data_IF_847680425456
#
_entry.id   IF_847680425456
#
_cell.length_a   1.000
_cell.length_b   1.000
_cell.length_c   1.000
_cell.angle_alpha   90.00
_cell.angle_beta   90.00
_cell.angle_gamma   90.00
#
_symmetry.space_group_name_H-M   'P 1'
#
loop_
_entity.id
_entity.type
_entity.pdbx_description
1 polymer ?
#
# COMPACT_ATOMS: atom_id res chain seq x y z
N UNK A 1 26.46 15.44 -17.56
CA UNK A 1 25.95 13.93 -18.24
C UNK A 1 25.81 13.24 -17.19
N UNK A 2 26.62 12.70 -16.02
CA UNK A 2 26.31 11.74 -14.82
C UNK A 2 25.67 12.23 -14.37
N UNK A 3 25.30 13.90 -13.71
CA UNK A 3 24.71 14.07 -12.36
C UNK A 3 23.17 14.46 -13.00
N UNK A 4 22.89 14.60 -14.18
CA UNK A 4 21.97 14.64 -15.12
C UNK A 4 21.29 13.22 -15.51
N UNK A 5 21.65 12.58 -15.81
CA UNK A 5 21.58 10.89 -15.37
C UNK A 5 20.84 10.56 -14.59
N UNK A 6 21.65 10.60 -13.16
CA UNK A 6 20.99 10.81 -11.98
C UNK A 6 19.30 11.52 -11.88
N UNK A 7 19.69 12.83 -12.20
CA UNK A 7 18.33 13.74 -11.43
C UNK A 7 17.49 13.11 -12.35
N UNK A 8 17.50 12.62 -13.78
CA UNK A 8 16.21 12.24 -14.61
C UNK A 8 15.96 10.90 -14.19
N UNK A 9 16.58 9.88 -13.70
CA UNK A 9 16.28 8.63 -13.30
C UNK A 9 15.73 9.07 -11.62
N UNK A 10 16.16 9.63 -11.02
CA UNK A 10 15.26 9.81 -9.32
C UNK A 10 13.49 10.63 -10.16
N UNK A 11 14.06 11.44 -11.30
CA UNK A 11 12.58 11.90 -11.80
C UNK A 11 11.60 10.90 -12.06
N UNK A 12 12.28 10.01 -12.95
CA UNK A 12 11.36 9.10 -13.30
C UNK A 12 11.13 7.76 -12.09
N UNK A 13 11.72 7.62 -11.15
CA UNK A 13 11.66 7.21 -9.65
C UNK A 13 10.41 7.60 -9.15
N UNK A 14 10.27 8.94 -9.30
CA UNK A 14 9.46 9.96 -8.11
C UNK A 14 8.23 10.02 -8.68
N UNK A 15 8.20 10.10 -10.72
CA UNK A 15 6.93 9.61 -11.45
C UNK A 15 6.58 8.46 -11.49
N UNK A 16 7.28 7.42 -11.82
CA UNK A 16 6.45 6.02 -11.65
C UNK A 16 5.90 5.46 -10.25
N UNK A 17 7.01 5.53 -9.28
CA UNK A 17 6.27 4.91 -8.44
C UNK A 17 6.85 5.41 -7.16
N UNK A 18 6.72 7.24 -7.27
CA UNK A 18 6.07 7.91 -6.01
C UNK A 18 7.40 7.88 -4.97
N UNK A 19 8.14 7.48 -5.19
CA UNK A 19 9.89 7.47 -4.23
C UNK A 19 10.83 7.71 -4.55
N UNK A 20 12.02 8.07 -3.93
CA UNK A 20 13.20 8.17 -4.08
C UNK A 20 13.83 6.75 -4.49
N UNK A 21 15.15 6.54 -5.57
CA UNK A 21 15.43 5.60 -5.53
C UNK A 21 16.49 5.13 -5.08
N UNK A 22 16.48 3.61 -4.60
CA UNK A 22 17.65 3.01 -4.38
C UNK A 22 19.38 3.48 -4.43
N UNK A 23 20.20 2.76 -3.98
CA UNK A 23 21.59 3.16 -4.75
C UNK A 23 21.70 2.58 -5.91
N UNK A 24 21.49 1.38 -5.31
CA UNK A 24 21.36 0.03 -6.15
C UNK A 24 20.95 0.06 -8.00
N UNK A 25 19.52 0.67 -7.71
CA UNK A 25 18.56 0.46 -8.74
C UNK A 25 18.98 1.98 -9.58
N UNK A 26 19.66 3.08 -8.57
CA UNK A 26 19.70 4.46 -9.36
C UNK A 26 21.40 3.60 -10.45
N UNK A 27 22.13 3.29 -9.55
CA UNK A 27 23.20 3.24 -10.50
C UNK A 27 23.11 2.27 -11.70
N UNK A 28 22.53 1.21 -11.62
CA UNK A 28 21.59 0.45 -12.68
C UNK A 28 21.10 1.10 -14.07
N UNK A 29 20.07 1.81 -13.57
CA UNK A 29 19.10 2.60 -14.84
C UNK A 29 20.17 3.94 -15.33
N UNK A 30 21.14 4.61 -14.35
CA UNK A 30 22.25 5.06 -14.86
C UNK A 30 22.81 4.91 -15.52
N UNK A 31 23.35 3.48 -15.49
CA UNK A 31 24.05 3.10 -16.61
C UNK A 31 23.67 2.36 -18.17
N UNK A 32 22.52 2.01 -17.49
CA UNK A 32 21.82 1.26 -18.79
C UNK A 32 21.22 2.92 -20.11
N UNK A 33 20.69 3.89 -19.52
CA UNK A 33 20.47 5.31 -19.93
C UNK A 33 22.01 5.87 -20.44
N UNK A 34 23.27 5.80 -19.91
CA UNK A 34 24.79 6.38 -20.09
C UNK A 34 24.62 5.10 -21.79
N UNK A 35 24.43 3.77 -21.71
CA UNK A 35 24.92 3.28 -22.84
C UNK A 35 23.48 3.55 -23.98
N UNK A 36 22.17 3.72 -23.65
CA UNK A 36 21.30 4.21 -24.04
C UNK A 36 21.25 6.00 -24.80
N UNK A 37 23.10 6.39 -24.66
CA UNK A 37 23.42 7.74 -25.00
C UNK A 37 22.53 8.76 -24.58
N UNK A 38 21.13 8.70 -23.52
CA UNK A 38 20.47 9.14 -22.66
C UNK A 38 19.06 9.18 -23.50
N UNK A 39 19.04 8.16 -24.15
CA UNK A 39 17.74 7.70 -24.51
C UNK A 39 16.59 7.46 -23.72
N UNK A 40 16.16 8.31 -23.14
CA UNK A 40 15.27 7.53 -22.03
C UNK A 40 14.22 6.25 -22.53
N UNK A 41 13.63 6.64 -24.02
CA UNK A 41 12.79 5.64 -24.20
C UNK A 41 13.09 4.29 -24.51
N UNK A 42 14.32 4.42 -24.18
CA UNK A 42 14.62 2.84 -24.28
C UNK A 42 14.46 2.20 -23.23
N UNK A 43 14.53 2.76 -21.95
CA UNK A 43 14.27 1.99 -20.42
C UNK A 43 13.03 2.17 -20.00
N UNK A 44 12.18 3.28 -20.51
CA UNK A 44 10.82 3.24 -19.82
C UNK A 44 9.78 2.36 -19.96
N UNK A 45 9.43 1.71 -20.84
CA UNK A 45 8.83 0.65 -20.77
C UNK A 45 9.09 -0.67 -19.51
N UNK A 46 10.41 -0.60 -19.51
CA UNK A 46 10.44 -1.46 -17.97
C UNK A 46 10.03 -0.64 -16.64
N UNK A 47 10.01 0.47 -16.80
CA UNK A 47 9.41 1.54 -15.63
C UNK A 47 7.79 1.06 -15.41
N UNK A 48 7.07 1.27 -16.52
CA UNK A 48 5.91 1.50 -16.75
C UNK A 48 5.22 -0.15 -17.10
N UNK A 49 5.85 -1.19 -17.09
CA UNK A 49 5.69 -2.40 -16.81
C UNK A 49 5.78 -3.33 -15.91
N UNK A 50 6.23 -2.33 -14.65
CA UNK A 50 6.82 -2.78 -13.44
C UNK A 50 5.45 -3.45 -12.55
N UNK A 51 5.51 -4.00 -11.75
CA UNK A 51 4.47 -4.34 -10.60
C UNK A 51 4.21 -3.66 -9.79
N UNK A 52 4.83 -2.91 -9.15
CA UNK A 52 4.54 -1.36 -8.50
C UNK A 52 4.00 0.01 -9.66
N UNK A 53 4.15 -0.26 -10.27
CA UNK A 53 3.35 0.78 -11.19
C UNK A 53 1.88 -0.07 -11.51
N UNK A 54 1.86 -1.36 -11.89
CA UNK A 54 0.55 -1.78 -12.31
C UNK A 54 -0.34 -1.99 -11.20
N UNK A 55 0.37 -2.24 -9.94
CA UNK A 55 -0.61 -2.10 -8.54
C UNK A 55 -1.15 -1.05 -8.48
N UNK A 56 -0.14 -0.02 -8.43
CA UNK A 56 -0.92 1.94 -8.41
C UNK A 56 -1.26 2.01 -9.03
N UNK A 57 -1.85 1.93 -10.53
CA UNK A 57 -2.12 2.56 -11.65
C UNK A 57 -3.20 1.65 -12.27
N UNK A 58 -3.22 0.08 -12.31
CA UNK A 58 -3.56 -0.65 -13.43
C UNK A 58 -5.11 -0.61 -13.00
N UNK A 59 -5.72 -0.50 -12.15
CA UNK A 59 -6.91 -0.28 -11.69
C UNK A 59 -7.79 0.75 -11.73
N UNK A 60 -7.12 2.20 -12.13
CA UNK A 60 -7.81 3.59 -11.66
C UNK A 60 -8.77 4.04 -12.71
N UNK A 61 -9.56 4.47 -13.14
CA UNK A 61 -9.30 5.24 -14.30
C UNK A 61 -8.50 6.21 -14.72
N UNK A 62 -8.89 6.51 -15.88
CA UNK A 62 -7.85 7.72 -16.84
C UNK A 62 -7.83 8.99 -15.75
N UNK A 63 -8.82 9.21 -15.42
CA UNK A 63 -8.86 10.78 -14.49
C UNK A 63 -8.36 10.32 -13.02
N UNK A 64 -8.69 9.61 -12.59
CA UNK A 64 -7.96 9.61 -11.05
C UNK A 64 -6.28 9.01 -10.81
N UNK A 65 -6.12 8.43 -12.15
CA UNK A 65 -4.89 8.33 -12.65
C UNK A 65 -3.86 9.63 -12.91
N UNK A 66 -4.64 10.37 -13.62
CA UNK A 66 -4.05 11.89 -13.98
C UNK A 66 -3.42 12.39 -13.25
N UNK A 67 -4.54 12.70 -12.25
CA UNK A 67 -4.62 13.40 -10.85
C UNK A 67 -3.98 12.98 -9.65
N UNK A 68 -3.79 11.52 -9.77
CA UNK A 68 -2.69 10.79 -9.21
C UNK A 68 -1.25 11.08 -9.48
N UNK A 69 -0.99 11.63 -10.74
CA UNK A 69 0.36 11.37 -11.26
C UNK A 69 1.01 13.31 -10.89
N UNK A 70 -0.39 14.26 -11.01
CA UNK A 70 -0.13 14.92 -10.34
C UNK A 70 -0.06 15.79 -9.29
N UNK A 71 -1.02 14.46 -8.16
CA UNK A 71 -0.12 14.86 -6.70
C UNK A 71 0.72 14.67 -6.43
N UNK A 72 1.57 13.32 -6.78
CA UNK A 72 2.39 13.23 -6.87
C UNK A 72 4.04 13.70 -7.30
N UNK A 73 3.66 14.66 -8.34
CA UNK A 73 4.75 15.27 -8.74
C UNK A 73 5.21 16.56 -8.36
N UNK A 74 3.41 17.14 -7.92
CA UNK A 74 3.33 18.57 -7.67
C UNK A 74 2.33 18.94 -6.28
N UNK A 75 2.00 18.27 -6.45
CA UNK A 75 1.00 17.74 -4.67
C UNK A 75 -0.01 18.86 -5.12
N UNK A 76 -0.94 18.62 -5.83
CA UNK A 76 -1.99 19.19 -6.43
C UNK A 76 -2.72 18.43 -7.51
N UNK A 77 -3.93 18.30 -7.58
CA UNK A 77 -4.19 18.01 -9.21
C UNK A 77 -4.21 18.81 -10.03
N UNK A 78 -4.55 18.12 -11.45
CA UNK A 78 -4.82 18.26 -12.38
C UNK A 78 -5.51 19.54 -13.04
N UNK A 79 -5.31 21.16 -13.34
CA UNK A 79 -6.33 21.49 -13.84
C UNK A 79 -7.16 21.15 -15.11
N UNK A 80 -8.55 21.72 -14.76
CA UNK A 80 -9.32 20.67 -15.82
C UNK A 80 -8.85 21.06 -17.87
N UNK A 81 -8.13 21.83 -17.72
CA UNK A 81 -7.42 21.38 -19.52
C UNK A 81 -6.69 20.47 -19.31
N UNK A 82 -5.60 20.60 -18.39
CA UNK A 82 -4.39 19.19 -18.30
C UNK A 82 -4.90 17.84 -18.02
N UNK A 83 -5.56 17.81 -17.53
CA UNK A 83 -6.94 16.61 -16.98
C UNK A 83 -7.40 16.35 -18.52
N UNK A 84 -8.21 16.92 -19.25
CA UNK A 84 -8.68 16.56 -20.04
C UNK A 84 -8.05 16.24 -21.44
N UNK A 85 -7.30 16.70 -21.42
CA UNK A 85 -5.62 16.85 -22.75
C UNK A 85 -5.44 15.09 -22.47
N UNK A 86 -5.00 15.10 -21.37
CA UNK A 86 -4.41 13.18 -20.89
C UNK A 86 -5.41 12.24 -21.28
N UNK A 87 -6.53 12.65 -20.61
CA UNK A 87 -7.46 11.85 -20.31
C UNK A 87 -7.92 11.50 -22.05
N UNK A 88 -7.96 12.35 -22.71
CA UNK A 88 -8.88 12.08 -23.92
C UNK A 88 -7.35 11.46 -24.77
N UNK A 89 -6.48 11.74 -24.50
CA UNK A 89 -4.83 11.40 -24.98
C UNK A 89 -4.56 9.32 -24.71
N UNK A 90 -5.06 9.47 -23.57
CA UNK A 90 -5.29 7.84 -23.30
C UNK A 90 -6.39 7.26 -24.20
N UNK A 91 -7.88 7.57 -23.82
CA UNK A 91 -8.86 7.16 -24.34
C UNK A 91 -8.76 6.80 -26.27
N UNK A 92 -8.11 7.81 -26.82
CA UNK A 92 -7.78 7.56 -28.15
C UNK A 92 -6.42 6.75 -28.30
N UNK A 93 -5.79 6.14 -27.35
CA UNK A 93 -4.74 5.03 -27.45
C UNK A 93 -3.63 6.62 -28.00
N UNK A 94 -3.37 7.47 -28.09
CA UNK A 94 -2.63 8.33 -28.79
C UNK A 94 -1.46 8.07 -27.77
N UNK A 95 -1.49 8.27 -26.86
CA UNK A 95 -0.65 7.59 -25.75
C UNK A 95 -0.95 6.58 -24.68
N UNK A 96 0.09 6.28 -23.53
CA UNK A 96 -0.04 5.20 -23.22
C UNK A 96 0.22 5.70 -21.52
N UNK A 97 0.05 5.05 -20.72
CA UNK A 97 0.18 5.44 -19.27
C UNK A 97 1.63 5.79 -18.48
N UNK A 98 2.36 4.74 -19.54
CA UNK A 98 3.96 4.93 -19.85
C UNK A 98 4.48 6.50 -19.83
N UNK A 99 3.35 6.37 -21.37
CA UNK A 99 4.26 8.05 -21.87
C UNK A 99 3.54 9.45 -21.19
N UNK A 100 3.07 9.45 -20.40
CA UNK A 100 2.10 10.61 -19.88
C UNK A 100 2.70 10.78 -18.53
N UNK A 101 3.44 9.56 -18.20
CA UNK A 101 4.18 9.87 -16.56
C UNK A 101 5.26 10.91 -17.11
N UNK A 102 5.93 10.51 -18.16
CA UNK A 102 6.87 11.16 -18.70
C UNK A 102 6.47 12.60 -19.01
N UNK A 103 5.42 12.87 -19.56
CA UNK A 103 5.21 14.15 -20.71
C UNK A 103 4.79 15.25 -19.22
N UNK A 104 4.06 14.59 -18.05
CA UNK A 104 3.47 15.42 -17.11
C UNK A 104 4.87 16.02 -16.39
N UNK A 105 6.04 15.03 -16.17
CA UNK A 105 7.29 15.24 -15.26
C UNK A 105 7.82 16.07 -15.82
N UNK A 106 8.09 16.50 -17.37
CA UNK A 106 8.61 17.03 -18.18
C UNK A 106 8.09 18.50 -18.71
N UNK A 107 6.46 18.44 -18.91
CA UNK A 107 5.86 19.06 -18.67
C UNK A 107 5.67 20.31 -17.83
N UNK A 108 6.10 20.12 -16.92
CA UNK A 108 6.38 20.72 -15.39
C UNK A 108 6.40 22.54 -15.61
N UNK A 109 5.24 23.29 -15.07
CA UNK A 109 5.42 24.67 -15.45
C UNK A 109 5.18 25.49 -14.02
N UNK A 110 6.05 26.77 -14.26
CA UNK A 110 5.53 27.57 -13.38
C UNK A 110 6.43 26.73 -11.81
N UNK A 111 5.55 26.84 -10.31
CA UNK A 111 5.74 26.20 -9.42
C UNK A 111 5.32 24.83 -9.52
N UNK A 112 5.11 24.05 -10.70
CA UNK A 112 5.16 22.44 -10.51
C UNK A 112 6.99 22.11 -11.15
N UNK A 113 7.62 23.17 -11.45
CA UNK A 113 8.80 23.02 -12.01
C UNK A 113 9.77 23.18 -10.67
N UNK A 114 9.56 24.28 -9.71
CA UNK A 114 9.80 24.47 -8.37
C UNK A 114 9.54 23.22 -7.53
N UNK A 115 8.52 22.48 -7.13
CA UNK A 115 8.16 21.60 -6.56
C UNK A 115 8.88 20.04 -6.93
N UNK A 116 8.76 20.00 -8.60
CA UNK A 116 9.83 18.87 -8.81
C UNK A 116 10.79 18.87 -8.96
N UNK A 117 11.65 19.71 -8.87
CA UNK A 117 13.40 19.97 -8.62
C UNK A 117 13.33 19.79 -7.50
N UNK A 118 12.28 20.51 -6.60
CA UNK A 118 12.84 20.21 -4.81
C UNK A 118 12.44 18.85 -4.54
N UNK A 119 11.49 17.91 -4.82
CA UNK A 119 11.61 16.47 -4.92
C UNK A 119 12.48 15.83 -5.44
N UNK A 120 12.91 15.80 -6.41
CA UNK A 120 14.28 15.06 -7.29
C UNK A 120 15.76 15.52 -6.23
N UNK A 121 16.12 16.71 -6.02
CA UNK A 121 16.84 17.21 -4.74
C UNK A 121 16.76 16.56 -3.51
N UNK A 122 15.87 16.26 -2.68
CA UNK A 122 15.20 15.48 -1.93
C UNK A 122 15.70 13.88 -1.89
N UNK A 123 15.20 13.31 -3.08
CA UNK A 123 15.50 12.43 -3.38
C UNK A 123 17.13 11.97 -3.74
N UNK A 124 17.89 12.63 -4.22
CA UNK A 124 18.94 12.27 -4.32
C UNK A 124 19.91 12.91 -3.13
N UNK A 125 19.28 13.50 -1.90
CA UNK A 125 19.78 13.53 -0.47
C UNK A 125 19.15 12.04 -0.11
N UNK A 126 18.35 11.95 -0.03
CA UNK A 126 17.81 10.35 0.41
C UNK A 126 18.84 9.48 -0.03
N UNK A 127 18.95 8.82 -1.05
CA UNK A 127 19.71 7.92 -1.65
C UNK A 127 20.74 7.71 -1.07
N UNK A 128 21.68 9.08 -0.79
CA UNK A 128 23.06 9.57 -0.85
C UNK A 128 22.87 9.07 0.82
N UNK A 129 22.02 9.02 1.71
CA UNK A 129 22.04 9.04 3.35
C UNK A 129 21.87 7.66 3.48
N UNK A 130 20.88 6.85 2.66
CA UNK A 130 21.12 5.55 1.78
C UNK A 130 22.86 4.76 1.96
N UNK A 131 22.91 5.32 0.82
CA UNK A 131 24.78 4.69 0.76
C UNK A 131 25.54 5.00 2.08
N UNK A 132 25.38 6.06 2.53
CA UNK A 132 26.21 6.72 3.57
C UNK A 132 26.21 5.87 4.79
N UNK A 133 25.00 4.50 4.44
CA UNK A 133 24.32 3.89 5.84
C UNK A 133 24.22 4.78 7.07
N UNK A 134 23.25 6.11 6.54
CA UNK A 134 22.48 7.09 8.20
C UNK A 134 21.36 5.99 7.93
N UNK A 135 20.69 6.05 7.04
CA UNK A 135 18.77 5.72 7.11
C UNK A 135 19.28 3.97 6.17
N UNK A 136 18.26 3.03 6.55
CA UNK A 136 17.83 1.60 6.27
C UNK A 136 17.16 1.80 4.84
N UNK A 137 17.02 1.27 3.92
CA UNK A 137 15.91 1.58 2.52
C UNK A 137 16.08 0.49 1.61
N UNK A 138 15.87 -0.74 2.01
CA UNK A 138 15.47 -2.19 1.49
C UNK A 138 13.46 -2.73 2.10
N UNK A 139 13.15 -3.29 1.31
CA UNK A 139 11.77 -3.78 1.23
C UNK A 139 10.52 -2.58 0.71
N UNK A 140 9.15 -2.97 0.77
CA UNK A 140 8.63 -2.57 0.37
C UNK A 140 8.16 -1.50 1.89
N UNK A 141 8.33 -1.94 2.89
CA UNK A 141 7.78 -0.82 3.95
C UNK A 141 9.11 0.51 3.78
N UNK A 142 9.82 0.08 3.62
CA UNK A 142 10.75 1.41 3.48
C UNK A 142 10.59 2.36 2.12
N UNK A 143 10.36 1.37 1.02
CA UNK A 143 9.27 1.91 0.50
C UNK A 143 8.43 3.19 0.34
N UNK A 144 7.57 2.59 0.65
CA UNK A 144 5.90 3.33 1.07
C UNK A 144 6.24 4.44 2.27
N UNK A 145 7.67 4.07 3.32
CA UNK A 145 7.68 5.15 4.12
C UNK A 145 8.44 6.42 3.53
N UNK A 146 9.22 5.67 2.64
CA UNK A 146 9.62 6.90 1.71
C UNK A 146 9.21 7.66 0.38
N UNK A 147 7.65 7.39 -0.18
CA UNK A 147 6.64 7.84 -0.68
C UNK A 147 6.20 9.16 0.39
N UNK A 148 5.50 8.57 1.63
CA UNK A 148 5.38 9.34 2.36
C UNK A 148 6.14 10.71 2.70
N UNK A 149 7.25 10.10 3.38
CA UNK A 149 8.38 11.54 3.69
C UNK A 149 8.46 12.51 2.09
N UNK A 150 8.59 12.01 0.98
CA UNK A 150 8.93 12.75 -0.04
C UNK A 150 7.69 13.58 -0.51
N UNK A 151 6.18 13.15 -0.21
CA UNK A 151 5.24 13.91 -0.18
C UNK A 151 5.05 15.23 0.46
N UNK A 152 6.16 14.82 1.91
CA UNK A 152 6.33 16.27 2.76
C UNK A 152 6.60 17.64 1.69
N UNK A 153 7.58 16.96 0.77
CA UNK A 153 8.36 17.73 -0.12
C UNK A 153 7.50 19.27 -0.94
N UNK A 154 7.27 20.32 -1.18
CA UNK A 154 6.44 21.28 -1.52
C UNK A 154 7.22 22.33 -1.77
N UNK A 155 6.55 23.35 -2.69
CA UNK A 155 6.87 24.65 -2.97
C UNK A 155 7.66 25.65 -2.02
N UNK A 156 7.56 25.17 -0.82
CA UNK A 156 8.54 26.19 -0.04
C UNK A 156 9.88 25.46 1.30
N UNK A 157 10.03 24.12 0.53
CA UNK A 157 10.89 23.26 0.79
C UNK A 157 12.29 23.96 0.55
N UNK A 158 13.42 24.09 1.43
CA UNK A 158 14.05 24.71 1.49
C UNK A 158 15.59 23.12 1.69
N UNK A 159 16.50 23.37 1.18
CA UNK A 159 17.33 22.10 0.95
C UNK A 159 17.75 21.69 2.61
N UNK A 160 18.37 23.01 2.99
CA UNK A 160 18.19 23.07 4.68
C UNK A 160 17.50 22.18 5.71
N UNK A 161 15.80 21.85 5.39
CA UNK A 161 14.73 21.37 5.65
C UNK A 161 15.01 19.69 5.51
N UNK A 162 16.14 19.54 4.92
CA UNK A 162 16.43 18.40 4.05
C UNK A 162 16.39 17.17 5.47
N UNK A 163 17.44 17.34 6.14
CA UNK A 163 18.07 16.54 7.61
C UNK A 163 16.44 16.81 8.07
N UNK A 164 15.69 18.02 8.74
CA UNK A 164 14.82 17.74 9.23
C UNK A 164 13.51 17.14 8.86
N UNK A 165 13.15 17.07 7.52
CA UNK A 165 12.09 16.31 6.82
C UNK A 165 12.60 14.58 7.11
N UNK A 166 13.86 14.31 6.96
CA UNK A 166 14.68 13.26 6.76
C UNK A 166 13.99 12.79 8.07
N UNK A 167 14.28 13.37 9.36
CA UNK A 167 13.95 12.93 10.64
C UNK A 167 12.96 12.10 11.40
N UNK A 168 11.84 12.59 9.96
CA UNK A 168 10.64 12.04 10.05
C UNK A 168 10.57 10.40 9.34
N UNK A 169 11.96 10.24 8.80
CA UNK A 169 11.58 8.56 8.21
C UNK A 169 12.28 7.73 9.07
N UNK A 170 11.16 6.77 9.28
CA UNK A 170 11.57 5.52 10.19
C UNK A 170 11.15 4.98 8.74
N UNK A 171 12.44 4.00 8.14
CA UNK A 171 11.82 2.82 7.82
C UNK A 171 10.89 1.95 8.30
N UNK A 172 9.84 1.48 7.61
CA UNK A 172 8.71 0.55 7.99
C UNK A 172 10.24 -0.61 8.17
N UNK A 173 10.26 -1.11 9.15
CA UNK A 173 11.82 -1.88 9.37
C UNK A 173 11.87 -3.34 9.18
N UNK A 174 12.21 -3.76 7.86
CA UNK A 174 12.26 -5.49 7.59
C UNK A 174 12.25 -5.36 6.17
N UNK A 175 12.93 -6.86 5.84
CA UNK A 175 12.92 -7.47 4.28
C UNK A 175 12.14 -7.95 4.65
N UNK A 176 10.88 -7.66 5.28
CA UNK A 176 9.54 -8.34 5.79
C UNK A 176 8.43 -7.81 5.13
N UNK A 177 6.88 -8.37 4.76
CA UNK A 177 6.05 -8.16 4.43
C UNK A 177 5.24 -7.04 5.46
N UNK A 178 5.17 -6.06 5.02
CA UNK A 178 3.59 -4.85 6.45
C UNK A 178 2.91 -6.14 6.75
N UNK A 179 2.51 -5.87 8.26
CA UNK A 179 1.57 -6.99 8.65
C UNK A 179 0.15 -6.37 8.79
N UNK A 180 0.20 -5.18 8.41
CA UNK A 180 -1.30 -4.91 7.82
C UNK A 180 -1.34 -4.12 6.58
N UNK A 181 -2.03 -4.15 5.59
CA UNK A 181 -2.30 -3.40 4.03
C UNK A 181 -2.43 -1.83 3.98
N UNK A 182 -2.40 -1.10 3.51
CA UNK A 182 -2.59 0.29 3.27
C UNK A 182 -3.98 0.37 3.25
N UNK A 183 -4.54 -0.46 3.14
CA UNK A 183 -6.34 -0.75 2.61
C UNK A 183 -6.91 -0.90 4.20
N UNK A 184 -6.48 -1.26 5.25
CA UNK A 184 -6.69 -1.62 6.16
C UNK A 184 -7.19 -0.49 6.92
N UNK A 185 -6.71 0.82 6.98
CA UNK A 185 -6.66 1.89 7.35
C UNK A 185 -8.53 2.50 7.84
N UNK A 186 -9.30 2.34 7.15
CA UNK A 186 -10.65 2.15 6.88
C UNK A 186 -11.27 1.33 7.50
N UNK A 187 -10.42 0.27 8.22
CA UNK A 187 -11.42 -0.84 8.96
C UNK A 187 -10.38 -1.19 10.87
N UNK A 188 -9.43 0.10 10.74
CA UNK A 188 -8.90 -0.53 12.13
C UNK A 188 -9.77 -0.79 13.59
N UNK A 189 -10.90 -0.46 13.30
CA UNK A 189 -11.85 -0.44 14.40
C UNK A 189 -11.92 -2.08 14.75
N UNK A 190 -11.79 -3.55 13.10
CA UNK A 190 -11.81 -4.45 13.58
C UNK A 190 -10.65 -5.23 13.79
N UNK A 191 -9.77 -4.43 13.73
CA UNK A 191 -8.39 -5.05 14.01
C UNK A 191 -8.45 -5.51 15.61
N UNK A 192 -8.54 -6.74 15.93
CA UNK A 192 -8.27 -7.36 17.68
C UNK A 192 -7.67 -8.40 17.78
N UNK A 193 -7.60 -8.99 18.54
CA UNK A 193 -6.87 -10.31 19.34
C UNK A 193 -7.59 -11.17 19.21
N UNK A 194 -7.81 -12.40 19.27
CA UNK A 194 -8.65 -13.11 19.37
C UNK A 194 -8.66 -13.44 20.69
N UNK A 195 -9.93 -13.02 21.55
CA UNK A 195 -10.58 -13.55 22.82
C UNK A 195 -11.64 -14.99 22.35
N UNK A 196 -11.64 -15.31 21.39
CA UNK A 196 -12.94 -16.46 21.33
C UNK A 196 -12.70 -17.77 21.89
N UNK A 197 -13.35 -18.36 21.96
CA UNK A 197 -13.57 -19.62 22.40
C UNK A 197 -14.29 -20.84 21.84
N UNK A 198 -14.21 -22.01 21.78
CA UNK A 198 -14.87 -23.46 21.01
C UNK A 198 -14.21 -23.04 20.07
N UNK A 199 -15.27 -23.35 18.85
CA UNK A 199 -14.74 -23.13 17.54
C UNK A 199 -14.22 -22.14 16.76
N UNK A 200 -14.00 -21.33 17.40
CA UNK A 200 -13.60 -19.76 16.85
C UNK A 200 -12.30 -19.42 17.93
N UNK A 201 -11.74 -20.38 18.82
CA UNK A 201 -10.52 -20.39 19.67
C UNK A 201 -9.64 -20.33 18.22
N UNK A 202 -8.62 -19.79 18.96
CA UNK A 202 -7.07 -19.31 17.77
C UNK A 202 -6.79 -20.97 17.77
N UNK A 203 -6.72 -21.69 18.65
CA UNK A 203 -6.33 -23.21 18.85
C UNK A 203 -7.36 -24.34 17.84
N UNK A 204 -8.40 -24.39 17.73
CA UNK A 204 -9.33 -24.60 17.01
C UNK A 204 -9.20 -24.26 15.40
N UNK A 205 -9.10 -23.03 15.26
CA UNK A 205 -9.26 -22.51 13.99
C UNK A 205 -7.60 -23.16 13.41
N UNK A 206 -6.49 -22.96 14.05
CA UNK A 206 -5.32 -23.80 13.71
C UNK A 206 -5.17 -24.92 13.13
N UNK A 207 -5.51 -25.65 14.27
CA UNK A 207 -5.73 -26.94 14.22
C UNK A 207 -6.83 -27.36 13.05
N UNK A 208 -7.84 -26.76 12.58
CA UNK A 208 -8.48 -27.12 10.96
C UNK A 208 -7.69 -26.35 9.83
N UNK A 209 -7.25 -25.35 9.94
CA UNK A 209 -6.51 -24.60 8.77
C UNK A 209 -5.06 -25.56 8.87
N UNK A 210 -4.51 -26.15 9.27
CA UNK A 210 -3.27 -26.93 9.52
C UNK A 210 -3.85 -28.78 8.82
N UNK A 211 -5.00 -29.03 9.07
CA UNK A 211 -5.63 -30.32 8.26
C UNK A 211 -5.82 -30.39 7.17
N UNK A 212 -5.84 -28.52 6.49
CA UNK A 212 -6.29 -28.58 4.96
C UNK A 212 -4.95 -28.12 4.46
N UNK A 213 -3.68 -27.78 5.06
CA UNK A 213 -2.96 -27.40 4.59
C UNK A 213 -1.46 -28.70 4.46
N UNK A 214 -0.42 -28.40 5.90
CA UNK A 214 0.33 -28.91 6.38
C UNK A 214 1.12 -28.15 7.53
N UNK A 215 1.18 -28.47 8.72
CA UNK A 215 2.01 -27.99 9.85
C UNK A 215 3.20 -27.06 9.44
N UNK A 216 4.03 -27.42 8.30
CA UNK A 216 5.29 -26.93 7.97
C UNK A 216 4.92 -25.74 7.50
N UNK A 217 3.82 -25.71 6.65
CA UNK A 217 3.50 -24.48 5.79
C UNK A 217 2.58 -23.32 6.31
N UNK A 218 1.90 -24.00 7.37
CA UNK A 218 1.22 -23.00 8.87
C UNK A 218 2.42 -22.22 9.25
N UNK A 219 3.31 -23.32 10.01
CA UNK A 219 4.32 -22.51 10.60
C UNK A 219 5.22 -21.45 9.68
N UNK A 220 6.01 -21.83 8.92
CA UNK A 220 6.34 -20.87 7.78
C UNK A 220 5.55 -19.80 7.60
N UNK A 221 3.87 -19.71 7.36
CA UNK A 221 3.22 -18.55 7.37
C UNK A 221 3.20 -17.55 8.06
N UNK A 222 3.07 -18.27 9.43
CA UNK A 222 2.87 -17.72 10.67
C UNK A 222 4.04 -16.96 11.39
N UNK A 223 5.21 -17.08 10.56
CA UNK A 223 6.58 -17.15 11.15
C UNK A 223 6.70 -15.36 11.31
N UNK A 224 6.81 -14.90 12.51
CA UNK A 224 7.25 -13.58 12.72
C UNK A 224 8.23 -13.21 11.95
N UNK A 225 9.46 -13.85 11.44
CA UNK A 225 10.16 -13.11 10.96
C UNK A 225 10.10 -12.99 9.36
N UNK A 226 9.17 -13.44 8.72
CA UNK A 226 8.42 -12.65 7.80
C UNK A 226 8.03 -11.36 7.75
N UNK A 227 7.90 -10.86 8.64
CA UNK A 227 6.68 -9.63 8.81
C UNK A 227 7.83 -8.49 9.64
N UNK A 228 7.62 -7.23 8.99
CA UNK A 228 8.70 -6.12 9.69
C UNK A 228 8.43 -5.92 10.89
N UNK A 229 9.08 -5.50 11.97
CA UNK A 229 9.45 -5.11 13.36
C UNK A 229 9.36 -6.51 14.20
N UNK A 230 9.66 -7.98 13.74
CA UNK A 230 10.15 -8.79 14.44
C UNK A 230 11.33 -9.15 14.87
N UNK A 231 12.58 -8.36 14.65
CA UNK A 231 13.88 -8.82 14.58
C UNK A 231 13.86 -8.20 15.95
N UNK A 232 13.59 -7.42 16.91
CA UNK A 232 13.58 -7.25 18.55
C UNK A 232 12.48 -7.92 19.52
N UNK A 233 11.96 -8.64 18.99
CA UNK A 233 10.95 -9.42 19.34
C UNK A 233 9.50 -8.70 19.58
N UNK A 234 9.57 -7.58 18.84
CA UNK A 234 8.34 -6.65 19.70
C UNK A 234 7.24 -6.44 17.91
N UNK A 235 6.35 -6.57 18.34
CA UNK A 235 5.66 -5.87 17.11
C UNK A 235 4.83 -4.19 17.91
N UNK A 236 5.60 -2.85 17.52
CA UNK A 236 5.18 -1.97 17.99
C UNK A 236 3.69 -1.11 17.06
N UNK A 237 3.03 -0.29 18.11
CA UNK A 237 1.61 0.32 16.62
C UNK A 237 2.37 0.61 15.44
N UNK A 238 3.20 1.29 15.39
CA UNK A 238 3.89 1.90 14.28
C UNK A 238 4.60 0.93 12.79
N UNK A 239 4.58 0.13 13.84
CA UNK A 239 5.26 -1.39 12.79
C UNK A 239 4.15 -2.05 12.45
N UNK A 240 2.87 -2.46 13.17
CA UNK A 240 2.06 -2.89 12.58
C UNK A 240 1.08 -1.68 11.86
N UNK A 241 1.53 -0.48 11.52
CA UNK A 241 0.17 0.20 10.79
C UNK A 241 -0.74 1.08 11.18
N UNK A 242 -0.78 0.41 12.89
CA UNK A 242 -1.62 0.66 13.90
C UNK A 242 -1.47 0.69 15.12
N UNK A 243 -2.07 2.21 15.87
CA UNK A 243 -1.29 2.00 17.17
C UNK A 243 -2.74 1.99 18.62
N UNK A 244 -3.69 0.91 18.06
CA UNK A 244 -4.42 1.23 19.01
C UNK A 244 -3.98 0.04 19.63
N UNK A 245 -2.81 -1.12 20.00
CA UNK A 245 -2.50 -1.89 20.11
C UNK A 245 -1.70 -1.01 21.20
N UNK A 246 -0.82 -1.47 22.21
CA UNK A 246 0.19 -1.35 22.95
C UNK A 246 1.46 -2.58 22.29
N UNK A 247 2.92 -2.44 22.53
CA UNK A 247 3.78 -3.30 22.08
C UNK A 247 3.19 -4.82 22.03
N UNK A 248 3.34 -5.59 21.20
CA UNK A 248 2.94 -6.68 20.86
C UNK A 248 4.14 -7.70 21.24
N UNK A 249 4.18 -9.02 21.50
CA UNK A 249 5.41 -10.13 21.36
C UNK A 249 4.93 -10.38 20.26
N UNK A 250 6.20 -10.40 19.10
CA UNK A 250 6.50 -10.91 17.99
C UNK A 250 6.90 -12.65 17.61
N UNK A 251 5.33 -13.01 17.58
CA UNK A 251 5.10 -14.75 18.03
C UNK A 251 4.26 -15.05 16.91
N UNK A 252 4.21 -16.46 16.77
CA UNK A 252 3.53 -17.14 15.43
C UNK A 252 2.14 -16.69 16.41
N UNK A 253 1.50 -16.71 17.70
CA UNK A 253 0.68 -16.92 18.71
C UNK A 253 -0.14 -15.23 18.45
N UNK A 254 0.87 -13.91 18.34
CA UNK A 254 0.07 -12.85 18.48
C UNK A 254 -0.36 -12.70 16.91
N UNK A 255 0.65 -13.02 15.75
CA UNK A 255 0.37 -13.18 14.22
C UNK A 255 -1.02 -13.89 14.07
N UNK A 256 -1.79 -14.68 14.54
CA UNK A 256 -2.82 -15.97 14.76
C UNK A 256 -3.93 -15.21 15.14
N UNK A 257 -3.35 -14.83 16.07
CA UNK A 257 -4.25 -13.88 16.92
C UNK A 257 -5.13 -12.62 16.05
N UNK A 258 -4.39 -11.85 15.76
CA UNK A 258 -4.45 -10.59 14.88
C UNK A 258 -5.41 -11.12 13.50
N UNK A 259 -5.09 -11.94 13.16
CA UNK A 259 -5.26 -12.65 11.46
C UNK A 259 -7.07 -13.34 11.88
N UNK A 260 -7.23 -14.09 12.84
CA UNK A 260 -8.28 -14.67 12.99
C UNK A 260 -9.21 -13.82 13.93
N UNK A 261 -8.73 -12.96 14.69
CA UNK A 261 -9.62 -11.90 15.73
C UNK A 261 -10.34 -11.03 14.67
N UNK A 262 -9.29 -10.21 13.95
CA UNK A 262 -9.68 -9.64 12.54
C UNK A 262 -10.99 -10.02 11.95
N UNK A 263 -10.24 -11.11 11.13
CA UNK A 263 -11.32 -12.16 10.55
C UNK A 263 -12.58 -12.30 11.06
N UNK A 264 -12.83 -12.80 11.94
CA UNK A 264 -14.43 -13.34 12.60
C UNK A 264 -15.00 -11.65 13.14
N UNK A 265 -13.98 -10.75 13.71
CA UNK A 265 -14.88 -9.28 13.68
C UNK A 265 -15.46 -9.16 12.94
N UNK A 266 -14.91 -9.26 11.20
CA UNK A 266 -15.31 -8.34 9.96
C UNK A 266 -16.22 -9.49 9.84
N UNK A 267 -16.58 -10.65 10.20
CA UNK A 267 -17.60 -11.64 9.47
C UNK A 267 -18.86 -11.50 11.00
N UNK A 268 -18.37 -10.90 11.91
CA UNK A 268 -19.63 -10.98 13.19
C UNK A 268 -20.14 -9.29 13.28
N UNK A 269 -19.87 -8.15 12.69
CA UNK A 269 -20.05 -6.98 12.12
C UNK A 269 -20.94 -7.46 11.60
N UNK A 270 -21.38 -7.94 10.50
CA UNK A 270 -22.67 -8.33 9.64
C UNK A 270 -23.98 -8.65 10.20
N UNK A 271 -24.97 -7.62 10.44
CA UNK A 271 -26.24 -8.24 10.63
C UNK A 271 -27.53 -7.97 9.79
N UNK A 272 -28.60 -8.12 10.27
CA UNK A 272 -29.73 -8.56 9.05
C UNK A 272 -30.15 -6.66 9.12
N UNK A 273 -30.17 -6.03 10.00
CA UNK A 273 -30.39 -4.52 10.15
C UNK A 273 -29.20 -3.45 8.88
N UNK A 274 -28.08 -3.92 9.26
CA UNK A 274 -27.04 -3.32 7.96
C UNK A 274 -27.48 -3.51 6.74
N UNK A 275 -27.51 -4.76 6.44
CA UNK A 275 -27.95 -5.28 4.97
C UNK A 275 -29.30 -4.62 4.88
N UNK A 276 -30.18 -4.53 5.60
CA UNK A 276 -31.38 -3.70 5.45
C UNK A 276 -31.27 -2.44 4.78
N UNK A 277 -30.02 -1.46 5.86
CA UNK A 277 -29.96 -0.39 5.90
C UNK A 277 -29.66 0.03 4.46
N UNK A 278 -28.50 -0.59 3.70
CA UNK A 278 -27.27 -0.89 2.40
C UNK A 278 -28.88 -1.17 1.68
N UNK A 279 -29.86 -1.92 1.40
CA UNK A 279 -30.68 -2.09 0.52
C UNK A 279 -31.57 -1.01 0.29
N UNK A 280 -32.37 -0.44 1.52
CA UNK A 280 -32.88 0.79 1.67
C UNK A 280 -32.18 1.81 0.54
N UNK A 281 -30.42 2.47 1.48
CA UNK A 281 -29.75 3.33 1.04
C UNK A 281 -30.20 3.32 -0.88
N UNK A 282 -29.46 1.95 -1.19
CA UNK A 282 -29.99 1.62 -2.62
C UNK A 282 -30.89 2.04 -3.64
N UNK A 283 -31.97 1.25 -2.81
CA UNK A 283 -33.14 1.49 -2.95
C UNK A 283 -33.95 2.91 -3.20
N UNK A 284 -33.40 3.88 -2.50
CA UNK A 284 -33.50 4.93 -2.02
C UNK A 284 -33.01 5.99 -3.01
N UNK A 285 -31.65 5.68 -3.66
CA UNK A 285 -30.89 6.53 -4.33
C UNK A 285 -29.89 5.50 -5.85
N UNK A 286 -31.25 5.44 -6.93
CA UNK A 286 -31.09 4.68 -8.05
C UNK A 286 -30.01 5.05 -8.65
N UNK A 287 -29.26 6.08 -8.84
CA UNK A 287 -28.41 6.82 -8.79
C UNK A 287 -27.24 7.40 -8.17
N UNK A 288 -26.27 6.35 -8.07
CA UNK A 288 -25.00 7.10 -6.87
C UNK A 288 -24.47 8.57 -6.90
N UNK A 289 -24.02 9.21 -8.31
CA UNK A 289 -23.67 10.21 -8.44
C UNK A 289 -23.67 11.13 -7.30
N UNK A 290 -22.39 11.73 -6.69
CA UNK A 290 -22.40 12.61 -5.60
C UNK A 290 -22.62 12.09 -4.36
N UNK A 291 -23.09 10.97 -3.74
CA UNK A 291 -23.74 10.08 -3.00
C UNK A 291 -22.25 8.96 -2.82
N UNK A 292 -21.42 8.56 -3.27
CA UNK A 292 -20.38 7.73 -3.03
C UNK A 292 -20.06 7.60 -2.05
N UNK A 293 -19.62 8.89 -1.20
CA UNK A 293 -18.77 9.33 0.32
C UNK A 293 -20.38 8.53 1.15
N UNK A 294 -21.62 9.14 0.88
CA UNK A 294 -22.71 8.63 1.85
C UNK A 294 -22.59 6.97 1.77
N UNK A 295 -22.54 6.33 1.01
CA UNK A 295 -22.40 4.79 0.36
C UNK A 295 -20.79 4.52 0.95
N UNK A 296 -19.98 4.98 1.01
CA UNK A 296 -18.60 4.55 1.74
C UNK A 296 -19.31 4.39 3.06
N UNK A 297 -19.55 5.62 3.51
CA UNK A 297 -19.62 5.74 4.87
C UNK A 297 -20.47 4.26 5.67
N UNK A 298 -21.63 4.71 4.82
CA UNK A 298 -22.66 3.55 5.21
C UNK A 298 -22.08 1.85 5.28
N UNK A 299 -21.30 1.63 4.05
CA UNK A 299 -20.55 0.45 4.32
C UNK A 299 -19.83 0.49 5.57
N UNK A 300 -18.69 0.92 5.63
CA UNK A 300 -17.81 1.58 6.79
C UNK A 300 -18.35 1.29 8.24
N UNK A 301 -19.83 2.22 8.43
CA UNK A 301 -20.39 1.57 9.18
C UNK A 301 -20.74 0.52 9.93
N UNK A 302 -20.73 -0.17 9.45
CA UNK A 302 -21.11 -1.83 9.70
C UNK A 302 -19.98 -2.35 10.50
N UNK A 303 -18.63 -1.87 10.39
CA UNK A 303 -17.61 -2.38 11.17
C UNK A 303 -17.41 -1.62 12.10
N UNK A 304 -18.21 -0.89 12.66
CA UNK A 304 -18.45 -0.10 14.30
C UNK A 304 -18.75 -0.79 15.06
N UNK A 305 -19.56 -2.06 14.87
CA UNK A 305 -20.08 -2.24 16.24
C UNK A 305 -20.02 -3.98 15.56
N UNK A 306 -20.74 -4.96 16.77
CA UNK A 306 -21.38 -6.21 16.40
C UNK A 306 -22.57 -6.47 16.32
N UNK A 307 -22.89 -7.10 15.11
CA UNK A 307 -24.01 -8.01 14.62
C UNK A 307 -25.07 -8.39 15.49
N UNK A 308 -25.96 -7.26 15.97
CA UNK A 308 -26.96 -7.86 16.40
C UNK A 308 -28.69 -8.80 16.27
N UNK A 309 -28.83 -10.15 16.21
CA UNK A 309 -27.57 -11.28 16.21
C UNK A 309 -26.55 -11.05 14.64
N UNK A 310 -25.33 -11.54 14.76
CA UNK A 310 -24.86 -11.47 14.04
C UNK A 310 -25.85 -12.48 12.75
N UNK A 311 -24.92 -12.39 11.47
CA UNK A 311 -25.71 -12.79 10.38
C UNK A 311 -25.30 -14.55 10.24
N UNK A 312 -23.90 -14.70 10.81
CA UNK A 312 -23.53 -15.92 10.50
C UNK A 312 -23.30 -16.28 12.37
N UNK A 313 -23.48 -18.01 11.96
CA UNK A 313 -23.41 -18.64 13.42
C UNK A 313 -21.78 -18.96 13.22
N UNK A 314 -21.35 -19.10 15.15
CA UNK A 314 -19.62 -19.68 15.37
C UNK A 314 -19.17 -20.38 14.48
N UNK A 315 -19.93 -21.42 13.70
CA UNK A 315 -19.95 -22.81 12.87
C UNK A 315 -19.70 -22.14 11.47
N UNK A 316 -20.16 -21.79 11.20
CA UNK A 316 -20.10 -20.83 9.78
C UNK A 316 -19.05 -19.81 9.75
N UNK A 317 -18.92 -19.36 10.58
CA UNK A 317 -17.56 -17.94 10.73
C UNK A 317 -16.61 -18.82 10.63
N UNK A 318 -15.76 -20.08 11.42
CA UNK A 318 -15.16 -20.62 11.58
C UNK A 318 -14.80 -21.46 10.75
N UNK A 319 -16.02 -21.63 9.62
CA UNK A 319 -15.77 -22.39 8.46
C UNK A 319 -15.01 -21.58 7.42
N UNK A 320 -15.69 -20.48 7.33
CA UNK A 320 -15.12 -19.16 6.42
C UNK A 320 -13.95 -18.85 6.59
N UNK A 321 -13.11 -18.10 7.70
CA UNK A 321 -11.99 -17.93 8.46
C UNK A 321 -10.92 -19.82 8.07
N UNK A 322 -11.51 -20.58 8.51
CA UNK A 322 -10.39 -21.92 7.92
C UNK A 322 -10.35 -21.91 6.59
N UNK A 323 -11.12 -21.02 6.08
CA UNK A 323 -10.83 -21.81 4.22
C UNK A 323 -10.14 -20.33 4.11
N UNK A 324 -10.68 -19.20 4.31
CA UNK A 324 -9.70 -18.46 3.84
C UNK A 324 -8.22 -17.97 4.10
N UNK A 325 -8.09 -18.58 5.67
CA UNK A 325 -6.67 -18.88 6.24
C UNK A 325 -5.89 -19.95 5.36
N UNK A 326 -6.37 -21.09 5.35
CA UNK A 326 -5.96 -21.89 4.30
C UNK A 326 -5.45 -21.62 2.94
N UNK A 327 -6.31 -20.89 2.25
CA UNK A 327 -5.95 -20.61 0.83
C UNK A 327 -4.37 -19.34 1.10
N UNK A 328 -5.12 -17.96 2.29
CA UNK A 328 -3.41 -17.63 2.46
C UNK A 328 -2.55 -18.37 2.66
N UNK A 329 -2.28 -19.51 3.62
CA UNK A 329 -1.50 -20.19 3.79
C UNK A 329 -0.47 -20.93 2.42
N UNK A 330 -1.58 -21.41 1.90
CA UNK A 330 -0.95 -22.17 0.57
C UNK A 330 -0.15 -20.92 -0.52
N UNK A 331 -0.70 -19.52 -0.52
CA UNK A 331 -0.07 -18.48 -1.10
C UNK A 331 1.38 -17.94 -0.88
N UNK A 332 1.50 -18.05 0.65
CA UNK A 332 2.88 -17.85 1.24
C UNK A 332 3.84 -19.23 1.09
N UNK A 333 2.68 -20.61 1.16
CA UNK A 333 4.13 -21.33 0.56
C UNK A 333 4.78 -21.74 -0.75
N UNK A 334 3.83 -20.73 -1.74
CA UNK A 334 4.51 -20.64 -2.90
C UNK A 334 5.24 -20.00 -3.06
N UNK A 335 6.18 -18.54 -2.33
CA UNK A 335 6.64 -17.96 -2.10
C UNK A 335 6.41 -16.25 -2.47
N UNK A 336 5.17 -16.22 -2.64
CA UNK A 336 4.88 -14.88 -2.72
C UNK A 336 4.33 -14.23 -1.72
N UNK A 337 5.48 -13.32 -1.19
CA UNK A 337 5.23 -12.66 0.04
C UNK A 337 4.27 -11.44 -0.60
N UNK A 338 2.91 -11.73 0.94
CA UNK A 338 1.89 -11.23 0.63
C UNK A 338 1.47 -11.23 1.82
N UNK A 339 0.83 -9.83 3.09
CA UNK A 339 0.63 -9.35 3.91
C UNK A 339 -0.68 -10.43 4.46
N UNK A 340 -0.44 -10.47 5.20
CA UNK A 340 -1.57 -11.61 5.77
C UNK A 340 -3.17 -11.37 6.09
N UNK A 341 -3.47 -9.77 5.77
CA UNK A 341 -4.64 -9.31 5.17
C UNK A 341 -4.41 -8.46 3.57
N UNK A 342 -3.73 -9.13 2.79
CA UNK A 342 -3.31 -8.62 1.42
C UNK A 342 -5.12 -9.88 1.27
N UNK A 343 -6.01 -8.73 0.39
CA UNK A 343 -7.02 -9.08 -0.33
C UNK A 343 -8.00 -9.07 0.55
N UNK A 344 -8.03 -9.46 1.88
CA UNK A 344 -9.04 -9.55 2.75
C UNK A 344 -10.43 -8.62 1.98
N UNK A 345 -9.84 -7.56 1.04
CA UNK A 345 -11.03 -6.47 1.10
C UNK A 345 -11.62 -7.61 -0.40
N UNK A 346 -10.65 -7.72 -1.11
CA UNK A 346 -11.00 -8.36 -2.44
C UNK A 346 -12.01 -9.59 -2.52
N UNK A 347 -12.48 -9.86 -1.04
CA UNK A 347 -13.54 -10.71 -1.19
C UNK A 347 -15.03 -10.40 -0.74
N UNK A 348 -15.39 -8.99 -0.74
CA UNK A 348 -16.27 -8.05 -0.70
C UNK A 348 -16.60 -7.48 -2.23
#
# INVERSE_FOLDING_TARGET
MEEEYIQLMQGAYIAYYGRPADPDGLAFWVALLTEAGGDLSAIIEAFGTSLEFTERYGSLSYAELVNGLYEQLFNREADADGLDFYVNSLVEGSRTLQTITLDILYGAQNSDIDISSAKIAFAQYFTQQVENGVISYAGNGAADAAKQILALVGLDTLEAEFETILSGYSAGGGEGVALLSEDLQAFLSIVELNANAGVLSTEALRDSVIELTSQSDYEAAFDPSNYDGAEDGVFTGAELGFDGFGDLPATQETLESLMYGTMINALKAFDLAEVQELTAFVEANPDLTGLEQDYIDLLVSIFEDEGNPPLYDDATVAQIVVTGTAAFVEVAANGINASIFDGLLDLA
#
